data_IF_306510400890
#
_entry.id   IF_306510400890
#
_cell.length_a   1.000
_cell.length_b   1.000
_cell.length_c   1.000
_cell.angle_alpha   90.00
_cell.angle_beta   90.00
_cell.angle_gamma   90.00
#
_symmetry.space_group_name_H-M   'P 1'
#
loop_
_entity.id
_entity.type
_entity.pdbx_description
1 polymer ?
#
# COMPACT_ATOMS: atom_id res chain seq x y z
N UNK A 1 7.66 -24.10 -8.11
CA UNK A 1 9.14 -22.94 -8.12
C UNK A 1 9.61 -22.77 -9.30
N UNK A 2 10.17 -21.65 -9.52
CA UNK A 2 11.46 -21.90 -10.79
C UNK A 2 12.79 -22.69 -10.46
N UNK A 3 13.06 -22.78 -11.58
CA UNK A 3 14.18 -23.77 -11.71
C UNK A 3 15.21 -22.83 -11.59
N UNK A 4 15.25 -21.50 -12.55
CA UNK A 4 15.85 -20.76 -12.16
C UNK A 4 16.55 -20.16 -10.56
N UNK A 5 18.13 -20.11 -10.27
CA UNK A 5 18.39 -20.69 -8.85
C UNK A 5 19.06 -18.67 -8.77
N UNK A 6 19.13 -18.14 -9.63
CA UNK A 6 19.73 -16.53 -9.80
C UNK A 6 19.31 -15.97 -8.95
N UNK A 7 17.99 -15.61 -8.80
CA UNK A 7 17.28 -14.77 -8.07
C UNK A 7 17.73 -15.07 -6.47
N UNK A 8 17.45 -16.75 -6.11
CA UNK A 8 17.93 -17.25 -4.63
C UNK A 8 19.25 -17.13 -4.31
N UNK A 9 19.99 -17.48 -5.18
CA UNK A 9 21.67 -17.57 -5.28
C UNK A 9 22.07 -15.72 -4.84
N UNK A 10 21.38 -14.75 -5.37
CA UNK A 10 21.66 -13.38 -5.31
C UNK A 10 21.04 -12.85 -3.87
N UNK A 11 19.87 -13.57 -2.91
CA UNK A 11 19.41 -13.57 -1.91
C UNK A 11 20.36 -14.09 -0.77
N UNK A 12 20.89 -15.54 -0.58
CA UNK A 12 21.43 -16.31 -0.11
C UNK A 12 22.79 -15.27 -0.06
N UNK A 13 23.50 -14.98 -0.91
CA UNK A 13 24.96 -14.09 -1.05
C UNK A 13 24.38 -12.93 0.03
N UNK A 14 23.58 -12.08 0.51
CA UNK A 14 23.35 -10.96 0.68
C UNK A 14 22.33 -11.11 2.70
N UNK A 15 21.50 -13.07 2.45
CA UNK A 15 20.82 -12.49 3.39
C UNK A 15 20.55 -14.11 3.55
N UNK A 16 20.57 -14.53 5.10
CA UNK A 16 20.54 -15.89 5.53
C UNK A 16 19.28 -16.37 5.82
N UNK A 17 18.64 -17.02 5.01
CA UNK A 17 17.35 -17.31 5.08
C UNK A 17 16.91 -18.22 6.62
N UNK A 18 15.99 -17.65 7.47
CA UNK A 18 15.77 -17.90 8.62
C UNK A 18 14.62 -18.54 8.49
N UNK A 19 13.30 -18.47 7.32
CA UNK A 19 12.21 -19.59 7.60
C UNK A 19 11.92 -19.16 5.99
N UNK A 20 11.04 -19.88 5.36
CA UNK A 20 9.17 -19.57 4.37
C UNK A 20 8.42 -20.46 4.87
N UNK A 21 7.31 -19.61 4.60
CA UNK A 21 6.21 -20.36 4.99
C UNK A 21 5.05 -20.26 3.87
N UNK A 22 4.76 -21.68 3.02
CA UNK A 22 3.74 -21.60 2.08
C UNK A 22 2.49 -21.73 2.28
N UNK A 23 1.80 -20.93 1.97
CA UNK A 23 0.09 -20.77 2.29
C UNK A 23 -0.40 -21.50 1.19
N UNK A 24 -1.88 -21.91 1.28
CA UNK A 24 -2.71 -22.33 0.97
C UNK A 24 -2.94 -21.87 -0.17
N UNK A 25 -3.88 -22.51 -1.32
CA UNK A 25 -4.01 -21.71 -2.56
C UNK A 25 -5.07 -20.68 -2.53
N UNK A 26 -6.13 -20.96 -1.12
CA UNK A 26 -7.43 -19.81 -1.24
C UNK A 26 -6.77 -19.03 0.03
N UNK A 27 -5.64 -18.76 0.53
CA UNK A 27 -5.34 -17.67 1.65
C UNK A 27 -5.37 -15.82 0.72
N UNK A 28 -5.69 -15.91 -0.42
CA UNK A 28 -5.98 -14.62 -0.66
C UNK A 28 -7.55 -14.43 -1.28
N UNK A 29 -8.08 -15.42 -1.26
CA UNK A 29 -9.38 -15.78 -1.87
C UNK A 29 -10.21 -14.84 -1.93
N UNK A 30 -10.25 -14.56 -0.42
CA UNK A 30 -11.67 -13.53 0.46
C UNK A 30 -11.35 -12.12 -0.09
N UNK A 31 -10.03 -11.91 0.04
CA UNK A 31 -9.18 -10.38 0.10
C UNK A 31 -9.57 -9.82 -1.25
N UNK A 32 -8.69 -10.60 -1.89
CA UNK A 32 -7.95 -10.62 -3.67
C UNK A 32 -8.81 -11.28 -5.01
N UNK A 33 -9.53 -12.17 -4.80
CA UNK A 33 -10.32 -13.21 -5.55
C UNK A 33 -9.24 -14.05 -6.50
N UNK A 34 -8.23 -14.24 -5.48
CA UNK A 34 -7.31 -15.31 -6.44
C UNK A 34 -6.67 -16.55 -5.64
N UNK A 35 -6.47 -17.59 -6.38
CA UNK A 35 -6.82 -18.98 -5.66
C UNK A 35 -4.92 -19.26 -6.54
N UNK A 36 -3.95 -18.79 -5.30
CA UNK A 36 -2.60 -18.89 -5.97
C UNK A 36 -2.17 -19.21 -5.13
N UNK A 37 -0.96 -20.06 -4.84
CA UNK A 37 -0.21 -20.30 -3.86
C UNK A 37 1.06 -19.66 -3.86
N UNK A 38 1.55 -19.34 -2.58
CA UNK A 38 1.67 -18.03 -2.16
C UNK A 38 3.09 -18.23 -1.06
N UNK A 39 4.00 -18.03 -0.75
CA UNK A 39 5.00 -18.26 -0.18
C UNK A 39 5.54 -16.70 0.94
N UNK A 40 5.62 -17.07 2.27
CA UNK A 40 6.35 -16.08 3.37
C UNK A 40 7.36 -16.42 3.55
N UNK A 41 8.44 -15.17 3.09
CA UNK A 41 10.06 -15.60 2.97
C UNK A 41 10.12 -14.48 4.42
N UNK A 42 11.66 -15.09 5.38
CA UNK A 42 11.94 -14.68 6.36
C UNK A 42 13.92 -14.49 6.20
N UNK A 43 14.16 -13.31 5.83
CA UNK A 43 15.44 -13.11 5.81
C UNK A 43 16.19 -12.14 6.72
N UNK A 44 17.17 -12.57 6.80
CA UNK A 44 18.44 -11.82 8.00
C UNK A 44 19.29 -11.60 7.06
N UNK A 45 19.20 -10.11 6.99
CA UNK A 45 20.73 -9.51 6.25
C UNK A 45 21.74 -9.68 7.00
N UNK A 46 22.48 -9.99 6.08
CA UNK A 46 24.47 -10.06 6.64
C UNK A 46 24.80 -8.99 6.30
N UNK A 47 25.63 -8.61 7.20
CA UNK A 47 26.84 -7.32 7.40
C UNK A 47 27.56 -7.00 5.97
N UNK A 48 28.37 -8.62 5.34
CA UNK A 48 28.43 -8.87 3.54
C UNK A 48 28.05 -9.64 3.13
N UNK A 49 28.24 -9.60 1.89
CA UNK A 49 27.91 -10.48 1.13
C UNK A 49 28.96 -11.64 1.21
N UNK A 50 28.36 -13.04 1.32
CA UNK A 50 28.96 -14.06 0.88
C UNK A 50 28.82 -14.79 -0.13
N UNK A 51 30.05 -15.50 -1.09
CA UNK A 51 29.91 -16.19 -1.86
C UNK A 51 29.19 -17.82 -1.38
N UNK A 52 28.03 -17.93 -1.54
CA UNK A 52 27.83 -19.15 -0.65
C UNK A 52 26.31 -19.46 -1.70
N UNK A 53 26.02 -20.96 -1.92
CA UNK A 53 25.40 -21.63 -2.46
C UNK A 53 24.48 -22.93 -1.56
N UNK A 54 23.59 -22.31 -0.74
CA UNK A 54 22.58 -23.03 -0.11
C UNK A 54 21.77 -24.00 -0.44
N UNK A 55 21.16 -25.06 0.23
CA UNK A 55 20.32 -25.84 0.12
C UNK A 55 19.12 -25.14 -0.85
N UNK A 56 18.69 -24.61 0.46
CA UNK A 56 17.41 -24.11 -0.35
C UNK A 56 17.50 -23.28 -1.80
N UNK A 57 18.50 -22.67 -2.04
CA UNK A 57 18.47 -22.20 -3.58
C UNK A 57 18.29 -22.94 -4.71
N UNK A 58 18.33 -24.41 -4.55
CA UNK A 58 17.98 -25.00 -5.03
C UNK A 58 16.43 -25.48 -5.32
N UNK A 59 15.90 -26.38 -6.29
CA UNK A 59 14.92 -27.00 -6.70
C UNK A 59 14.89 -28.85 -6.11
N UNK A 60 14.25 -29.49 -5.78
CA UNK A 60 14.48 -30.65 -5.71
C UNK A 60 12.99 -31.19 -6.21
N UNK A 61 12.74 -32.52 -6.33
CA UNK A 61 11.20 -33.33 -6.49
C UNK A 61 10.39 -33.96 -5.35
N UNK A 62 9.28 -33.67 -5.12
CA UNK A 62 8.16 -34.62 -4.55
C UNK A 62 8.17 -35.82 -4.59
N UNK A 63 7.36 -36.67 -3.53
CA UNK A 63 7.33 -38.09 -4.48
C UNK A 63 6.31 -37.77 -5.42
N UNK A 64 5.22 -37.38 -5.40
CA UNK A 64 4.33 -36.92 -6.85
C UNK A 64 5.38 -36.46 -7.83
N UNK A 65 6.69 -36.23 -7.91
CA UNK A 65 7.78 -35.97 -9.04
C UNK A 65 7.53 -34.58 -9.56
N UNK A 66 6.64 -33.49 -8.00
CA UNK A 66 6.74 -32.02 -8.79
C UNK A 66 8.26 -31.18 -8.37
N UNK A 67 8.27 -30.59 -9.21
CA UNK A 67 9.43 -29.62 -8.95
C UNK A 67 9.55 -28.21 -7.86
N UNK A 68 9.55 -28.71 -6.50
CA UNK A 68 9.57 -27.56 -5.70
C UNK A 68 11.22 -26.99 -5.29
N UNK A 69 11.47 -25.87 -4.11
CA UNK A 69 12.03 -25.47 -3.27
C UNK A 69 12.97 -26.59 -2.39
N UNK A 70 13.74 -26.55 -2.50
CA UNK A 70 14.18 -27.88 -1.34
C UNK A 70 14.44 -27.66 0.02
N UNK A 71 14.25 -26.36 -0.04
CA UNK A 71 13.76 -26.26 1.58
C UNK A 71 12.39 -26.94 1.84
N UNK A 72 11.28 -26.50 1.03
CA UNK A 72 9.92 -27.38 1.59
C UNK A 72 10.05 -28.18 1.54
N UNK A 73 10.86 -29.36 0.74
CA UNK A 73 11.00 -30.48 1.02
C UNK A 73 11.67 -30.67 2.39
N UNK A 74 12.53 -30.17 3.36
CA UNK A 74 13.12 -30.45 3.45
C UNK A 74 12.36 -29.52 5.36
N UNK A 75 11.45 -28.75 4.97
CA UNK A 75 10.58 -28.66 6.03
C UNK A 75 9.00 -28.39 5.64
N UNK A 76 8.83 -29.76 5.35
CA UNK A 76 7.10 -30.01 4.87
C UNK A 76 6.25 -29.34 6.34
N UNK A 77 7.02 -29.09 7.48
CA UNK A 77 5.86 -28.26 8.67
C UNK A 77 5.54 -26.80 8.09
N UNK A 78 6.48 -26.10 7.33
CA UNK A 78 6.31 -24.96 6.79
C UNK A 78 5.42 -24.79 5.32
N UNK A 79 4.69 -25.83 5.02
CA UNK A 79 3.55 -26.20 3.81
C UNK A 79 1.89 -26.16 4.91
N UNK A 80 1.33 -24.89 4.62
CA UNK A 80 0.18 -25.18 5.78
C UNK A 80 -0.70 -25.51 4.61
N UNK A 81 -1.01 -26.69 4.36
CA UNK A 81 -1.92 -27.17 3.54
C UNK A 81 -1.61 -29.05 2.97
N UNK A 82 -2.57 -29.21 2.53
CA UNK A 82 -2.33 -30.38 1.99
C UNK A 82 -1.96 -30.41 0.23
N UNK A 83 -0.54 -30.61 0.17
CA UNK A 83 -0.05 -30.64 -1.37
C UNK A 83 -0.63 -32.10 -2.46
N UNK A 84 -1.00 -31.28 -3.39
CA UNK A 84 -1.77 -32.18 -4.55
C UNK A 84 -1.15 -31.85 -5.52
N UNK A 85 -1.84 -33.10 -6.71
CA UNK A 85 -1.62 -32.65 -8.48
C UNK A 85 -2.83 -31.61 -8.38
N UNK A 86 -3.11 -30.77 -9.43
CA UNK A 86 -4.35 -30.14 -9.76
C UNK A 86 -4.02 -30.38 -11.67
N UNK A 87 -5.20 -30.29 -11.83
CA UNK A 87 -5.51 -30.45 -13.69
C UNK A 87 -5.70 -28.57 -14.10
N UNK A 88 -4.52 -27.97 -14.74
CA UNK A 88 -4.54 -26.88 -15.30
C UNK A 88 -5.05 -27.09 -16.82
N UNK A 89 -5.46 -25.36 -17.43
CA UNK A 89 -5.53 -25.93 -18.61
C UNK A 89 -3.76 -25.90 -19.26
N UNK A 90 -2.76 -26.23 -18.57
CA UNK A 90 -1.66 -25.95 -19.15
C UNK A 90 -1.02 -27.74 -18.70
N UNK A 91 -1.92 -28.18 -18.25
CA UNK A 91 -1.52 -29.52 -17.68
C UNK A 91 -1.75 -30.01 -16.22
N UNK A 92 -0.70 -30.87 -15.71
CA UNK A 92 -0.69 -31.03 -14.25
C UNK A 92 0.42 -29.83 -13.61
N UNK A 93 -0.65 -29.22 -12.31
CA UNK A 93 0.54 -28.27 -11.61
C UNK A 93 0.19 -29.32 -10.32
N UNK A 94 1.00 -28.44 -9.49
CA UNK A 94 0.93 -28.32 -8.14
C UNK A 94 0.73 -27.36 -7.41
N UNK A 95 -0.61 -27.84 -6.91
CA UNK A 95 -1.40 -27.02 -5.36
C UNK A 95 -1.11 -27.34 -3.95
N UNK A 96 -1.37 -26.28 -3.26
CA UNK A 96 -1.22 -26.71 -1.72
C UNK A 96 -3.11 -26.28 -1.30
N UNK A 97 -3.75 -27.14 -0.45
CA UNK A 97 -5.00 -27.05 -0.36
C UNK A 97 -5.39 -27.13 0.88
N UNK A 98 -6.26 -25.98 1.45
CA UNK A 98 -6.18 -25.80 2.76
C UNK A 98 -6.43 -27.13 3.56
N UNK A 99 -6.43 -27.59 4.80
CA UNK A 99 -6.42 -28.46 5.47
C UNK A 99 -8.01 -28.11 6.34
N UNK A 100 -9.16 -29.07 5.78
CA UNK A 100 -10.53 -29.06 6.59
C UNK A 100 -10.20 -29.05 8.17
N UNK A 101 -11.15 -28.00 8.71
CA UNK A 101 -11.53 -28.09 9.93
C UNK A 101 -10.04 -27.28 10.89
N UNK A 102 -8.85 -27.00 10.24
CA UNK A 102 -7.49 -26.29 10.41
C UNK A 102 -7.95 -24.65 10.46
N UNK A 103 -7.71 -23.70 10.93
CA UNK A 103 -7.84 -22.26 10.82
C UNK A 103 -6.64 -21.90 9.94
N UNK A 104 -6.17 -21.17 9.10
CA UNK A 104 -4.70 -20.42 8.73
C UNK A 104 -3.87 -19.77 9.83
N UNK A 105 -5.06 -19.39 10.19
CA UNK A 105 -4.45 -18.21 11.21
C UNK A 105 -3.24 -18.70 12.12
N UNK A 106 -3.93 -19.88 12.70
CA UNK A 106 -3.56 -20.56 13.96
C UNK A 106 -2.26 -21.54 13.40
N UNK A 107 -2.48 -22.23 12.30
CA UNK A 107 -1.06 -22.81 11.42
C UNK A 107 -0.35 -21.91 11.13
N UNK A 108 -0.62 -20.18 10.76
CA UNK A 108 0.75 -19.66 10.45
C UNK A 108 1.36 -19.24 12.22
N UNK A 109 0.73 -19.18 13.12
CA UNK A 109 0.94 -18.90 14.68
C UNK A 109 1.83 -19.75 14.93
N UNK A 110 1.64 -21.45 14.78
CA UNK A 110 2.66 -22.37 15.09
C UNK A 110 4.15 -21.82 13.84
N UNK A 111 4.06 -22.22 12.61
CA UNK A 111 4.75 -22.01 11.63
C UNK A 111 5.95 -21.39 12.07
N UNK A 112 5.21 -19.67 12.74
CA UNK A 112 6.06 -19.11 12.43
C UNK A 112 6.98 -19.16 14.46
N UNK A 113 6.49 -20.17 14.81
CA UNK A 113 7.67 -20.69 16.07
C UNK A 113 9.07 -21.10 15.87
N UNK A 114 8.90 -21.49 14.69
CA UNK A 114 10.24 -22.28 13.87
C UNK A 114 10.96 -21.40 13.67
N UNK A 115 10.93 -20.40 12.90
CA UNK A 115 11.58 -19.26 12.63
C UNK A 115 12.31 -17.93 13.72
N UNK A 116 13.58 -18.19 13.63
CA UNK A 116 14.70 -17.19 14.60
C UNK A 116 15.50 -17.07 13.62
N UNK A 117 15.44 -15.54 14.26
CA UNK A 117 16.05 -14.37 13.89
C UNK A 117 16.52 -13.29 14.81
N UNK A 118 17.34 -12.90 14.73
CA UNK A 118 18.07 -11.92 15.33
C UNK A 118 17.19 -10.51 15.16
N UNK A 119 16.67 -9.14 15.65
CA UNK A 119 16.91 -7.71 15.16
C UNK A 119 18.57 -7.21 16.03
N UNK A 120 19.49 -6.82 15.07
CA UNK A 120 20.28 -6.02 15.45
C UNK A 120 19.89 -4.96 15.04
N UNK A 121 19.99 -3.76 15.73
CA UNK A 121 19.66 -2.57 15.18
C UNK A 121 20.84 -1.98 14.72
N UNK A 122 21.02 -1.80 13.37
CA UNK A 122 22.04 -1.53 12.92
C UNK A 122 23.16 -0.37 13.72
N UNK A 123 24.44 -1.61 14.43
CA UNK A 123 25.33 -0.60 15.15
C UNK A 123 26.10 0.50 13.95
N UNK A 124 26.44 1.86 14.09
CA UNK A 124 26.62 2.85 13.40
C UNK A 124 27.98 1.97 13.18
N UNK A 125 28.87 1.89 12.21
CA UNK A 125 30.27 1.96 12.18
C UNK A 125 31.04 2.79 13.14
N UNK A 126 31.56 2.45 13.91
CA UNK A 126 32.48 3.28 14.81
C UNK A 126 33.26 4.11 13.29
N UNK A 127 33.32 5.55 13.33
CA UNK A 127 33.70 5.92 11.89
C UNK A 127 35.18 6.67 12.52
N UNK A 128 36.38 5.82 11.29
CA UNK A 128 37.49 6.15 11.43
C UNK A 128 37.77 7.82 11.34
N UNK A 129 38.54 8.53 11.93
CA UNK A 129 38.61 10.26 11.84
C UNK A 129 38.49 10.42 10.50
N UNK A 130 37.44 11.16 9.89
CA UNK A 130 37.13 11.44 8.63
C UNK A 130 35.41 10.99 7.73
N UNK A 131 34.73 10.48 8.26
CA UNK A 131 33.43 10.22 8.19
C UNK A 131 32.13 11.32 8.89
N UNK A 132 31.32 11.74 7.87
CA UNK A 132 30.47 12.54 8.05
C UNK A 132 29.68 11.92 9.38
N UNK A 133 29.48 12.60 10.09
CA UNK A 133 28.13 12.32 11.21
C UNK A 133 27.14 11.25 10.42
N UNK A 134 26.57 10.59 10.88
CA UNK A 134 25.22 10.26 10.36
C UNK A 134 24.08 10.58 11.23
N UNK A 135 23.87 11.52 10.46
CA UNK A 135 22.20 12.47 11.34
C UNK A 135 21.04 11.87 10.80
N UNK A 136 21.01 10.51 10.33
CA UNK A 136 20.00 10.20 10.12
C UNK A 136 19.32 9.76 11.12
N UNK A 137 17.34 9.79 11.55
CA UNK A 137 16.84 8.76 12.31
C UNK A 137 15.96 8.04 12.05
N UNK A 138 15.37 6.88 12.78
CA UNK A 138 14.33 5.91 12.15
C UNK A 138 13.26 6.70 11.75
N UNK A 139 12.68 6.04 10.65
CA UNK A 139 11.32 6.61 9.70
C UNK A 139 10.43 6.51 10.41
N UNK A 140 9.20 7.65 10.54
CA UNK A 140 8.26 7.75 11.24
C UNK A 140 6.96 7.49 10.18
N UNK A 141 6.44 6.80 10.66
CA UNK A 141 5.29 5.46 9.79
C UNK A 141 4.21 6.31 9.33
N UNK A 142 4.43 7.23 9.95
CA UNK A 142 3.29 8.52 9.20
C UNK A 142 3.33 9.26 8.16
N UNK A 143 5.04 9.73 7.87
CA UNK A 143 5.43 10.07 6.65
C UNK A 143 5.58 9.33 5.31
N UNK A 144 4.63 9.67 4.60
CA UNK A 144 5.26 8.74 3.67
C UNK A 144 6.06 8.53 2.65
N UNK A 145 6.43 7.22 2.40
CA UNK A 145 7.94 6.97 1.74
C UNK A 145 8.33 7.90 0.44
N UNK A 146 9.74 8.09 0.59
CA UNK A 146 9.77 9.16 -0.95
C UNK A 146 9.06 10.64 -0.25
N UNK A 147 9.12 11.29 0.70
CA UNK A 147 8.80 12.77 1.12
C UNK A 147 9.42 13.57 2.15
N UNK A 148 9.61 14.92 2.05
CA UNK A 148 9.88 15.27 2.94
C UNK A 148 8.93 15.25 4.38
N UNK A 149 9.52 15.41 5.67
CA UNK A 149 9.11 16.26 7.05
C UNK A 149 9.85 16.58 7.74
N UNK A 150 9.38 17.92 8.53
CA UNK A 150 9.54 18.63 9.47
C UNK A 150 9.93 17.91 10.69
N UNK A 151 10.98 17.70 11.12
CA UNK A 151 11.45 16.79 12.58
C UNK A 151 12.28 17.57 13.39
N UNK A 152 11.67 18.12 14.67
CA UNK A 152 12.21 18.96 15.47
C UNK A 152 13.16 20.54 15.04
N UNK A 153 12.34 20.97 14.00
CA UNK A 153 11.99 22.32 12.97
C UNK A 153 13.24 21.79 12.17
N UNK A 154 13.64 20.83 11.54
CA UNK A 154 14.52 20.34 10.50
C UNK A 154 14.11 19.35 9.76
N UNK A 155 14.64 19.75 8.20
CA UNK A 155 13.76 19.13 6.89
C UNK A 155 14.92 17.52 7.35
N UNK A 156 14.16 16.36 7.39
CA UNK A 156 14.46 15.15 6.95
C UNK A 156 13.44 14.81 5.24
N UNK A 157 13.98 13.48 5.11
CA UNK A 157 13.93 13.19 3.79
C UNK A 157 13.82 11.48 4.20
N UNK A 158 12.45 10.83 3.80
CA UNK A 158 12.54 9.34 4.11
C UNK A 158 12.24 8.77 2.77
N UNK A 159 13.69 7.70 3.41
CA UNK A 159 13.88 6.64 2.40
C UNK A 159 13.81 5.36 2.90
N UNK A 160 12.85 4.60 2.64
CA UNK A 160 12.50 3.38 3.40
C UNK A 160 12.29 3.58 4.90
N UNK A 161 12.80 2.93 5.02
CA UNK A 161 12.98 2.82 6.90
C UNK A 161 13.90 4.28 7.59
N UNK A 162 14.12 4.54 6.73
CA UNK A 162 14.90 6.29 7.26
C UNK A 162 14.37 7.18 7.07
N UNK A 163 15.24 8.28 7.86
CA UNK A 163 14.66 9.66 7.28
C UNK A 163 16.07 10.49 7.20
N UNK A 164 16.49 10.63 6.23
CA UNK A 164 18.25 11.11 6.10
C UNK A 164 18.12 12.80 6.04
N UNK A 165 19.12 13.71 6.48
CA UNK A 165 18.70 14.81 6.63
C UNK A 165 19.56 15.33 4.92
N UNK A 166 18.82 15.86 4.04
CA UNK A 166 19.25 16.02 2.83
C UNK A 166 20.25 17.71 2.90
N UNK A 167 21.51 17.43 2.33
CA UNK A 167 22.65 18.20 1.83
C UNK A 167 21.66 19.76 1.11
N UNK A 168 21.09 20.49 1.64
CA UNK A 168 20.66 21.87 1.72
C UNK A 168 20.81 22.93 2.04
N UNK A 169 21.38 23.97 0.93
CA UNK A 169 21.53 24.85 1.91
C UNK A 169 20.56 25.91 2.23
N UNK A 170 20.56 26.68 3.10
CA UNK A 170 19.64 27.59 3.85
C UNK A 170 18.74 27.88 3.07
N UNK A 171 18.52 28.99 1.89
CA UNK A 171 18.10 28.53 1.15
C UNK A 171 16.81 27.65 0.71
N UNK A 172 17.19 26.75 -0.17
CA UNK A 172 16.74 25.30 -0.36
C UNK A 172 15.81 24.75 0.98
N UNK A 173 16.42 24.78 2.15
CA UNK A 173 15.68 24.28 2.47
C UNK A 173 14.51 24.86 3.84
N UNK A 174 14.83 26.68 3.18
CA UNK A 174 13.53 27.84 3.59
C UNK A 174 12.60 26.94 3.04
N UNK A 175 12.64 26.73 1.51
CA UNK A 175 11.78 26.38 0.44
C UNK A 175 11.08 25.28 0.59
N UNK A 176 11.75 24.18 0.93
CA UNK A 176 11.34 22.91 0.98
C UNK A 176 10.44 22.53 2.45
N UNK A 177 10.64 23.02 3.48
CA UNK A 177 9.90 24.07 4.52
C UNK A 177 8.66 24.15 4.35
N UNK A 178 8.75 25.56 3.49
CA UNK A 178 7.03 26.09 3.05
C UNK A 178 6.28 25.14 2.26
N UNK A 179 6.93 24.33 1.02
CA UNK A 179 6.53 23.33 0.28
C UNK A 179 6.25 22.24 1.25
N UNK A 180 6.74 21.56 1.79
CA UNK A 180 5.86 20.79 3.27
C UNK A 180 4.71 21.37 3.93
N UNK A 181 4.88 22.42 4.76
CA UNK A 181 3.50 23.30 5.25
C UNK A 181 2.22 23.29 4.50
N UNK A 182 2.79 24.00 2.94
CA UNK A 182 1.45 23.67 1.53
C UNK A 182 0.78 22.06 1.52
N UNK A 183 2.03 21.33 1.55
CA UNK A 183 1.86 19.88 1.12
C UNK A 183 0.39 19.21 2.29
N UNK A 184 1.43 19.31 3.04
CA UNK A 184 0.17 18.96 4.57
C UNK A 184 -1.12 19.87 4.81
N UNK A 185 -0.75 21.11 4.59
CA UNK A 185 -2.63 21.40 4.89
C UNK A 185 -2.99 21.20 3.33
N UNK A 186 -2.95 20.51 2.19
CA UNK A 186 -3.49 20.31 0.96
C UNK A 186 -4.07 18.56 1.33
N UNK A 187 -3.12 18.42 2.11
CA UNK A 187 -3.99 16.66 2.08
C UNK A 187 -4.67 16.84 3.32
N UNK A 188 -4.22 17.60 4.68
CA UNK A 188 -5.72 17.38 5.63
C UNK A 188 -7.07 18.03 5.09
N UNK A 189 -6.88 19.36 3.89
CA UNK A 189 -7.73 19.80 3.10
C UNK A 189 -8.14 18.68 2.15
N UNK A 190 -8.03 17.29 1.69
CA UNK A 190 -8.56 16.46 0.91
C UNK A 190 -9.09 15.44 1.74
N UNK A 191 -8.64 15.12 2.74
CA UNK A 191 -8.91 14.56 4.05
C UNK A 191 -10.62 15.40 4.60
N UNK A 192 -10.67 16.67 4.87
CA UNK A 192 -11.75 17.24 5.17
C UNK A 192 -12.84 17.47 3.96
N UNK A 193 -12.73 17.27 2.63
CA UNK A 193 -13.36 17.02 1.90
C UNK A 193 -14.13 15.83 1.47
N UNK A 194 -13.32 14.86 1.72
CA UNK A 194 -13.87 13.22 1.29
C UNK A 194 -14.88 12.93 2.77
N UNK A 195 -14.70 13.44 3.51
CA UNK A 195 -15.82 13.21 4.89
C UNK A 195 -16.70 14.08 4.74
N UNK A 196 -18.00 13.25 4.74
CA UNK A 196 -19.36 13.36 4.56
C UNK A 196 -19.67 14.71 5.39
N UNK A 197 -19.65 13.86 7.16
CA UNK A 197 -19.75 14.70 8.25
C UNK A 197 -18.96 15.71 8.55
N UNK A 198 -17.79 16.24 7.62
CA UNK A 198 -16.88 17.39 7.65
C UNK A 198 -18.26 18.62 6.84
N UNK A 199 -18.87 19.75 8.10
CA UNK A 199 -19.37 20.62 7.61
C UNK A 199 -18.61 21.94 6.44
N UNK A 200 -19.13 22.52 5.52
CA UNK A 200 -18.56 23.33 4.73
C UNK A 200 -18.03 24.44 5.33
N UNK A 201 -18.18 24.89 6.58
CA UNK A 201 -17.34 25.71 7.61
C UNK A 201 -15.99 25.27 7.66
N UNK A 202 -15.66 24.35 8.15
CA UNK A 202 -14.33 23.35 8.30
C UNK A 202 -13.37 24.05 7.48
N UNK A 203 -14.25 23.51 6.07
CA UNK A 203 -13.34 23.21 4.69
C UNK A 203 -13.15 24.49 4.41
N UNK A 204 -13.96 25.63 4.45
CA UNK A 204 -13.94 26.86 4.24
C UNK A 204 -12.85 27.73 5.42
N UNK A 205 -12.88 27.17 6.06
CA UNK A 205 -11.49 27.66 7.26
C UNK A 205 -10.33 27.08 7.23
N UNK A 206 -10.08 24.94 6.69
CA UNK A 206 -8.48 25.06 5.70
C UNK A 206 -8.69 25.91 4.47
N UNK A 207 -9.35 25.90 3.62
CA UNK A 207 -8.85 26.70 2.33
C UNK A 207 -8.24 27.95 2.26
N UNK A 208 -8.88 28.84 3.99
CA UNK A 208 -8.41 30.39 4.17
C UNK A 208 -6.85 30.35 4.49
N UNK A 209 -6.74 28.87 5.30
CA UNK A 209 -5.57 28.86 6.06
C UNK A 209 -4.56 28.40 4.16
N UNK A 210 -4.35 27.46 3.75
CA UNK A 210 -3.99 27.25 2.41
C UNK A 210 -3.61 28.39 1.50
N UNK A 211 -4.71 29.62 1.64
CA UNK A 211 -4.85 30.98 1.28
C UNK A 211 -3.44 31.28 1.27
N UNK A 212 -3.64 31.60 2.58
CA UNK A 212 -2.18 32.13 4.04
C UNK A 212 -0.78 31.52 3.46
N UNK A 213 -1.35 30.29 3.45
CA UNK A 213 0.25 29.62 3.17
C UNK A 213 0.78 29.92 1.73
N UNK A 214 -0.12 29.87 1.09
CA UNK A 214 0.77 30.01 -0.48
C UNK A 214 1.00 31.07 -0.81
N UNK A 215 0.03 32.30 -0.33
CA UNK A 215 0.32 34.10 -0.44
C UNK A 215 1.70 34.40 0.21
N UNK A 216 1.73 33.85 1.21
CA UNK A 216 2.81 34.08 1.98
C UNK A 216 3.80 32.90 1.73
N UNK A 217 3.99 31.98 0.98
CA UNK A 217 5.21 30.84 0.13
C UNK A 217 5.68 32.04 -1.03
N UNK A 218 4.65 32.04 -2.39
CA UNK A 218 4.57 32.88 -3.42
C UNK A 218 5.56 34.02 -3.46
N UNK A 219 4.74 35.09 -2.22
CA UNK A 219 5.79 36.32 -1.91
C UNK A 219 7.17 36.07 -2.04
N UNK A 220 7.99 35.46 -1.29
CA UNK A 220 8.96 35.12 -0.70
C UNK A 220 10.39 34.17 -1.66
N UNK A 221 9.24 33.50 -2.13
CA UNK A 221 10.10 32.03 -3.02
C UNK A 221 9.51 32.34 -4.82
N UNK A 222 8.07 33.02 -5.43
CA UNK A 222 7.86 32.60 -6.62
C UNK A 222 6.86 32.08 -6.80
N UNK A 223 6.27 31.37 -7.67
CA UNK A 223 5.62 30.03 -8.25
C UNK A 223 5.50 28.84 -7.18
N UNK A 224 5.28 27.82 -7.19
CA UNK A 224 5.21 26.65 -7.07
C UNK A 224 6.33 25.95 -8.15
N UNK A 225 5.60 26.10 -9.20
CA UNK A 225 6.15 25.66 -10.31
C UNK A 225 7.40 26.56 -10.95
N UNK A 226 7.75 27.43 -10.17
CA UNK A 226 9.30 27.62 -10.48
C UNK A 226 10.01 26.74 -10.53
N UNK A 227 11.10 27.02 -11.64
CA UNK A 227 12.33 26.05 -11.28
C UNK A 227 13.18 26.18 -10.10
N UNK A 228 13.36 26.85 -9.57
CA UNK A 228 14.34 27.09 -8.18
C UNK A 228 13.33 26.08 -7.07
N UNK A 229 11.75 26.32 -7.04
CA UNK A 229 11.01 25.59 -6.18
C UNK A 229 10.86 23.73 -6.82
N UNK A 230 10.88 23.80 -8.32
CA UNK A 230 10.87 22.21 -8.70
C UNK A 230 12.63 21.82 -8.55
N UNK A 231 13.98 22.53 -8.19
CA UNK A 231 15.04 22.07 -7.96
C UNK A 231 15.45 21.47 -6.59
N UNK A 232 14.43 22.40 -5.61
CA UNK A 232 14.32 22.16 -4.06
C UNK A 232 13.40 21.10 -3.62
N UNK A 233 12.60 20.70 -4.60
CA UNK A 233 11.33 19.91 -3.97
C UNK A 233 11.07 18.33 -4.69
N UNK A 234 11.23 18.21 -6.26
CA UNK A 234 11.18 17.59 -7.25
C UNK A 234 11.17 15.89 -6.76
N UNK A 235 11.81 15.59 -5.77
CA UNK A 235 12.20 14.47 -5.35
C UNK A 235 10.75 13.50 -4.39
N UNK A 236 10.05 14.92 -3.81
CA UNK A 236 8.74 14.89 -2.86
C UNK A 236 7.77 14.03 -3.46
N UNK A 237 7.38 12.99 -3.39
CA UNK A 237 6.22 11.92 -3.73
C UNK A 237 4.38 13.01 -4.07
N UNK A 238 4.61 14.31 -3.37
CA UNK A 238 3.56 14.80 -3.79
C UNK A 238 4.08 16.34 -4.30
N UNK A 239 5.13 16.44 -5.22
CA UNK A 239 5.27 17.84 -5.76
C UNK A 239 4.30 18.09 -6.63
N UNK A 240 4.14 16.88 -7.44
CA UNK A 240 3.20 17.12 -8.44
C UNK A 240 1.85 17.73 -8.50
N UNK A 241 1.45 16.70 -6.92
CA UNK A 241 0.16 17.78 -6.20
C UNK A 241 0.17 19.48 -6.09
N UNK A 242 1.16 19.41 -5.16
CA UNK A 242 1.28 21.11 -5.59
C UNK A 242 1.40 21.66 -6.21
N UNK A 243 2.19 21.68 -7.73
CA UNK A 243 1.86 22.10 -8.76
C UNK A 243 0.68 22.43 -9.46
N UNK A 244 0.11 21.59 -9.63
CA UNK A 244 -1.51 21.30 -9.57
C UNK A 244 -2.53 22.41 -8.50
N UNK A 245 -1.62 23.32 -7.86
CA UNK A 245 -2.20 24.58 -7.38
C UNK A 245 -2.58 25.60 -7.88
N UNK A 246 -1.83 25.55 -8.81
CA UNK A 246 -1.30 26.94 -9.97
C UNK A 246 -1.89 26.37 -11.03
N UNK A 247 -2.89 27.29 -12.05
CA UNK A 247 -3.19 27.06 -13.18
C UNK A 247 -2.28 27.97 -14.11
N UNK A 248 -1.18 27.31 -14.79
CA UNK A 248 -0.33 28.55 -15.40
C UNK A 248 -1.16 28.54 -17.30
N UNK A 249 -0.52 29.63 -17.84
CA UNK A 249 -1.19 30.23 -18.94
C UNK A 249 0.40 29.57 -19.76
N UNK A 250 0.01 29.53 -21.46
CA UNK A 250 0.59 29.46 -22.07
C UNK A 250 2.41 29.71 -22.11
N UNK A 251 2.30 31.26 -21.29
CA UNK A 251 3.66 32.33 -21.46
C UNK A 251 4.28 31.45 -19.95
N UNK A 252 4.09 30.41 -19.58
CA UNK A 252 4.39 30.19 -17.99
C UNK A 252 4.31 30.69 -17.09
N UNK A 253 3.13 31.60 -17.01
CA UNK A 253 2.67 32.52 -15.72
C UNK A 253 1.39 32.04 -14.96
N UNK A 254 1.26 32.66 -13.73
CA UNK A 254 0.18 32.03 -13.34
C UNK A 254 -1.26 33.03 -13.53
N UNK A 255 -2.00 32.03 -14.09
CA UNK A 255 -3.40 32.45 -14.70
C UNK A 255 -4.38 32.51 -12.93
N UNK A 256 -4.42 31.70 -12.36
CA UNK A 256 -5.35 31.87 -11.51
C UNK A 256 -4.68 30.25 -10.15
N UNK A 257 -5.45 30.29 -9.37
CA UNK A 257 -4.98 29.38 -8.08
C UNK A 257 -6.14 28.67 -8.36
N UNK A 258 -6.16 27.23 -8.23
CA UNK A 258 -6.84 26.07 -8.40
C UNK A 258 -8.17 26.49 -7.50
N UNK A 259 -9.53 25.63 -8.41
CA UNK A 259 -10.63 25.74 -7.51
C UNK A 259 -10.19 25.04 -6.25
N UNK A 260 -9.65 24.42 -5.69
CA UNK A 260 -9.87 23.69 -4.74
C UNK A 260 -9.40 25.11 -3.40
N UNK A 261 -8.90 26.10 -3.44
CA UNK A 261 -8.71 27.41 -2.38
C UNK A 261 -10.06 27.84 -2.19
N UNK A 262 -11.14 28.09 -3.19
CA UNK A 262 -12.67 28.36 -2.92
C UNK A 262 -13.66 27.77 -2.55
N UNK A 263 -13.65 26.29 -3.26
CA UNK A 263 -14.99 25.99 -3.19
C UNK A 263 -14.49 23.96 -2.97
N UNK A 264 -15.31 23.40 -2.54
CA UNK A 264 -15.14 22.12 -2.23
C UNK A 264 -14.98 21.22 -4.08
N UNK A 265 -14.18 20.80 -4.20
CA UNK A 265 -13.56 19.94 -5.51
C UNK A 265 -13.87 18.32 -5.16
N UNK A 266 -13.60 17.58 -3.84
CA UNK A 266 -13.77 16.75 -3.74
C UNK A 266 -15.13 16.23 -3.35
N UNK A 267 -16.08 15.54 -4.17
CA UNK A 267 -17.56 14.83 -3.49
C UNK A 267 -17.58 14.33 -2.59
N UNK A 268 -18.16 14.09 -0.95
CA UNK A 268 -17.68 12.90 -0.05
C UNK A 268 -18.40 11.69 -1.08
N UNK A 269 -18.35 10.71 -0.72
CA UNK A 269 -18.89 9.61 -0.88
C UNK A 269 -20.52 9.32 -0.25
N UNK A 270 -21.35 9.95 -0.94
CA UNK A 270 -22.57 9.63 -0.02
C UNK A 270 -23.59 8.27 -0.83
N UNK A 271 -23.22 7.33 0.48
CA UNK A 271 -24.29 6.33 0.38
C UNK A 271 -25.30 6.96 0.11
N UNK A 272 -25.89 5.93 -1.18
CA UNK A 272 -27.64 6.04 -1.74
C UNK A 272 -28.29 5.43 -0.40
N UNK A 273 -29.34 6.84 0.18
CA UNK A 273 -29.87 6.16 1.46
C UNK A 273 -31.07 5.60 1.05
N UNK A 274 -32.11 6.38 -0.09
CA UNK A 274 -33.26 5.51 -0.62
C UNK A 274 -33.39 5.38 -1.87
N UNK A 275 -33.73 4.48 -2.21
CA UNK A 275 -34.17 4.23 -3.95
C UNK A 275 -35.72 3.35 -4.37
N UNK A 276 -36.16 3.85 -5.36
CA UNK A 276 -37.32 3.22 -5.98
C UNK A 276 -37.78 2.19 -6.23
N UNK A 277 -36.92 1.82 -6.91
CA UNK A 277 -36.67 0.70 -7.71
C UNK A 277 -35.85 -0.62 -7.28
N UNK A 278 -36.16 -2.06 -7.08
CA UNK A 278 -35.50 -2.73 -7.14
C UNK A 278 -33.74 -3.38 -8.16
N UNK A 279 -33.83 -2.24 -9.34
CA UNK A 279 -33.11 -2.20 -9.97
C UNK A 279 -32.17 -1.64 -9.42
N UNK A 280 -32.23 -0.15 -9.14
CA UNK A 280 -31.51 0.53 -8.53
C UNK A 280 -30.89 0.40 -7.14
N UNK A 281 -31.79 -0.70 -6.84
CA UNK A 281 -31.58 -0.87 -5.38
C UNK A 281 -30.26 -1.99 -5.62
N UNK A 282 -29.96 -2.47 -6.50
CA UNK A 282 -29.48 -3.77 -6.97
C UNK A 282 -28.16 -2.77 -7.97
N UNK A 283 -27.79 -1.81 -8.33
CA UNK A 283 -26.90 -1.12 -8.86
C UNK A 283 -26.09 -0.63 -7.69
N UNK A 284 -27.19 0.00 -6.64
CA UNK A 284 -26.38 0.19 -5.60
C UNK A 284 -25.82 -0.60 -4.98
N UNK A 285 -26.18 -2.16 -4.35
CA UNK A 285 -25.65 -3.23 -3.73
C UNK A 285 -24.55 -3.47 -4.63
N UNK A 286 -24.61 -3.49 -6.00
CA UNK A 286 -23.35 -3.59 -6.79
C UNK A 286 -22.11 -3.48 -5.92
N UNK A 287 -22.51 -2.13 -6.36
CA UNK A 287 -21.76 -0.51 -6.27
C UNK A 287 -21.16 -0.86 -4.48
N UNK A 288 -21.34 -0.99 -4.06
CA UNK A 288 -21.40 -0.56 -2.41
C UNK A 288 -21.03 -1.80 -1.39
N UNK A 289 -21.10 -3.09 -2.04
CA UNK A 289 -21.24 -4.14 -1.34
C UNK A 289 -20.53 -5.39 -2.59
N UNK A 290 -20.08 -5.01 -3.68
CA UNK A 290 -19.63 -6.41 -4.34
C UNK A 290 -20.45 -7.11 -4.72
N UNK A 291 -21.45 -7.16 -4.34
CA UNK A 291 -22.46 -8.50 -4.60
C UNK A 291 -24.37 -7.84 -4.49
N UNK A 292 -24.66 -9.06 -4.35
CA UNK A 292 -26.21 -8.81 -4.23
C UNK A 292 -26.58 -8.94 -3.23
N UNK A 293 -26.67 -8.11 -2.29
CA UNK A 293 -26.88 -8.04 -0.43
C UNK A 293 -28.63 -7.53 -0.35
N UNK A 294 -29.50 -8.96 -0.78
CA UNK A 294 -30.38 -8.59 -0.54
C UNK A 294 -31.13 -8.08 0.77
N UNK A 295 -30.42 -7.77 1.87
CA UNK A 295 -30.97 -6.58 3.31
C UNK A 295 -30.72 -5.71 2.82
N UNK A 296 -29.35 -4.78 2.35
CA UNK A 296 -29.36 -3.59 1.67
C UNK A 296 -30.27 -3.35 1.32
N UNK A 297 -30.08 -3.66 0.31
CA UNK A 297 -31.40 -3.66 -1.15
C UNK A 297 -32.63 -3.51 -0.43
N UNK A 298 -33.17 -4.39 0.93
CA UNK A 298 -34.67 -4.01 1.18
C UNK A 298 -34.30 -2.97 2.27
N UNK A 299 -33.90 -2.33 2.35
CA UNK A 299 -33.08 -0.87 3.18
C UNK A 299 -33.19 -0.32 2.83
N UNK A 300 -32.80 0.28 1.27
CA UNK A 300 -33.01 1.22 0.62
C UNK A 300 -34.03 1.44 -0.30
N UNK A 301 -35.11 0.35 -0.22
CA UNK A 301 -36.35 0.62 -1.62
C UNK A 301 -37.27 0.65 -0.16
N UNK A 302 -37.59 -0.27 1.18
CA UNK A 302 -38.41 -0.51 2.28
C UNK A 302 -38.97 -2.04 1.74
N UNK A 303 -38.96 -2.15 0.83
CA UNK A 303 -39.18 -3.28 -0.04
C UNK A 303 -38.80 -4.77 0.41
N UNK A 304 -39.47 -5.65 0.49
CA UNK A 304 -39.55 -7.29 1.16
C UNK A 304 -38.36 -7.95 0.23
N UNK A 305 -37.39 -8.87 0.69
CA UNK A 305 -36.34 -9.87 -0.05
C UNK A 305 -37.23 -10.55 -1.15
N UNK A 306 -38.93 -11.21 -1.39
CA UNK A 306 -39.31 -11.61 -2.23
C UNK A 306 -40.06 -10.91 -3.37
N UNK A 307 -40.21 -9.66 -2.66
CA UNK A 307 -40.85 -8.78 -4.03
C UNK A 307 -39.50 -8.07 -4.73
N UNK A 308 -38.24 -7.40 -4.06
CA UNK A 308 -37.01 -7.40 -4.76
C UNK A 308 -36.87 -8.77 -5.76
N UNK A 309 -36.96 -10.27 -5.39
CA UNK A 309 -36.39 -10.92 -5.94
C UNK A 309 -37.54 -11.41 -7.15
N UNK A 310 -38.68 -11.05 -7.06
CA UNK A 310 -40.07 -10.56 -8.09
C UNK A 310 -39.79 -10.10 -9.27
N UNK A 311 -39.13 -8.48 -8.33
CA UNK A 311 -39.09 -7.45 -9.39
C UNK A 311 -37.88 -7.74 -10.50
N UNK A 312 -36.92 -8.38 -10.20
CA UNK A 312 -35.07 -8.79 -10.58
C UNK A 312 -35.17 -10.06 -10.96
N UNK A 313 -36.29 -10.88 -11.57
CA UNK A 313 -36.18 -12.16 -12.36
C UNK A 313 -35.72 -12.26 -13.43
N UNK A 314 -34.64 -12.68 -13.72
CA UNK A 314 -33.84 -12.92 -14.42
C UNK A 314 -32.76 -12.52 -14.91
N UNK A 315 -32.34 -11.10 -13.89
CA UNK A 315 -31.63 -10.29 -13.30
C UNK A 315 -30.30 -10.81 -12.60
N UNK A 316 -30.96 -11.13 -11.29
CA UNK A 316 -30.21 -12.02 -10.26
C UNK A 316 -30.63 -13.76 -10.88
N UNK A 317 -29.37 -14.25 -10.16
CA UNK A 317 -29.58 -15.50 -9.88
C UNK A 317 -29.08 -16.05 -8.18
N UNK A 318 -29.57 -17.05 -8.13
CA UNK A 318 -29.30 -17.89 -6.67
C UNK A 318 -27.93 -18.73 -6.80
N UNK A 319 -27.21 -18.50 -5.92
CA UNK A 319 -25.94 -19.22 -6.76
C UNK A 319 -26.44 -20.66 -6.13
N UNK A 320 -25.71 -21.49 -7.42
CA UNK A 320 -26.39 -22.96 -6.97
C UNK A 320 -25.69 -23.93 -6.21
N UNK A 321 -26.79 -24.80 -5.08
CA UNK A 321 -26.18 -25.30 -3.92
C UNK A 321 -26.34 -24.80 -2.96
N UNK A 322 -26.93 -23.90 -2.25
CA UNK A 322 -26.94 -23.16 -1.13
C UNK A 322 -28.61 -23.20 -1.26
N UNK A 323 -29.12 -23.67 -0.13
CA UNK A 323 -29.95 -24.21 0.00
C UNK A 323 -30.50 -23.15 1.49
#
# INVERSE_FOLDING_TARGET
>A
DAKDSTVRRYLAQRAELLGAIRLPNDAFKKNAGAEVVSDIIFLQKRDRPLDIVPEWTQTGQTEDGFAINRYFIDHPEMVLGRQEPVSTAHGMDYTVNPIEGLELSDQLHDAVKYIHGTYQEAELPELGEGEAIDTSIPADPNVKNYSYAIVDGQVYYRENSRMVRPDLNATAEARVKGLVGLRDCVQELIDLQMDAAVPDSAIQEKQAELNRLYDSFSAKYGLINDRANRLAYADDSSYYLLCALEVIDEDGKLERKADMFTKRTIKPHQAVAVVDTASEALAVSISEKACVDMGYMSQLTGKTKEELAGELQGVIFRVPGQL
#
